data_IF_232324176858
#
_entry.id   IF_232324176858
#
_cell.length_a   1.000
_cell.length_b   1.000
_cell.length_c   1.000
_cell.angle_alpha   90.00
_cell.angle_beta   90.00
_cell.angle_gamma   90.00
#
_symmetry.space_group_name_H-M   'P 1'
#
loop_
_entity.id
_entity.type
_entity.pdbx_description
1 polymer ?
#
# COMPACT_ATOMS: atom_id res chain seq x y z
N UNK A 1 16.97 31.48 16.39
CA UNK A 1 15.87 30.94 16.19
C UNK A 1 14.51 30.97 17.19
N UNK A 2 13.27 31.46 17.52
CA UNK A 2 12.54 31.10 18.20
C UNK A 2 11.58 30.31 17.51
N UNK A 3 11.20 28.67 18.43
CA UNK A 3 10.22 27.85 18.25
C UNK A 3 9.17 28.35 18.84
N UNK A 4 8.41 29.51 17.67
CA UNK A 4 7.38 29.19 18.06
C UNK A 4 6.51 28.09 18.46
N UNK A 5 5.69 28.11 19.79
CA UNK A 5 5.48 26.93 20.17
C UNK A 5 3.86 26.88 19.91
N UNK A 6 3.53 26.36 18.46
CA UNK A 6 1.83 26.94 18.45
C UNK A 6 0.77 26.33 19.62
N UNK A 7 -0.74 26.42 19.79
CA UNK A 7 -1.28 26.16 21.06
C UNK A 7 -1.73 25.12 20.70
N UNK A 8 -2.12 24.21 21.83
CA UNK A 8 -2.44 22.53 21.92
C UNK A 8 -3.59 22.90 20.95
N UNK A 9 -4.11 23.32 20.91
CA UNK A 9 -5.83 23.26 20.21
C UNK A 9 -5.57 23.63 19.10
N UNK A 10 -4.31 24.42 18.19
CA UNK A 10 -4.25 24.89 16.78
C UNK A 10 -3.04 23.35 16.42
N UNK A 11 -2.57 22.88 17.13
CA UNK A 11 -1.59 21.78 16.76
C UNK A 11 -2.66 20.21 16.33
N UNK A 12 -3.49 20.10 17.24
CA UNK A 12 -4.41 19.17 16.58
C UNK A 12 -5.22 19.47 15.66
N UNK A 13 -5.70 20.43 15.36
CA UNK A 13 -5.88 20.73 14.23
C UNK A 13 -5.60 20.51 13.06
N UNK A 14 -4.61 20.96 12.76
CA UNK A 14 -3.39 20.64 11.38
C UNK A 14 -3.41 19.07 11.74
N UNK A 15 -2.88 18.50 12.76
CA UNK A 15 -2.84 17.29 12.58
C UNK A 15 -4.11 16.46 12.20
N UNK A 16 -5.02 16.97 12.31
CA UNK A 16 -6.51 16.12 11.55
C UNK A 16 -6.69 16.62 10.00
N UNK A 17 -6.33 17.78 9.58
CA UNK A 17 -6.03 18.21 8.49
C UNK A 17 -4.94 17.34 7.63
N UNK A 18 -3.92 17.09 8.21
CA UNK A 18 -3.06 16.47 7.44
C UNK A 18 -3.26 15.13 7.16
N UNK A 19 -3.65 14.15 8.31
CA UNK A 19 -3.81 12.79 7.91
C UNK A 19 -5.40 12.51 6.92
N UNK A 20 -5.99 13.51 7.10
CA UNK A 20 -7.02 13.31 6.19
C UNK A 20 -6.81 13.68 4.37
N UNK A 21 -5.82 14.75 4.46
CA UNK A 21 -5.51 15.20 3.47
C UNK A 21 -4.52 14.14 2.47
N UNK A 22 -4.06 12.97 3.46
CA UNK A 22 -2.98 12.81 3.06
C UNK A 22 -3.81 10.91 2.57
N UNK A 23 -4.78 10.95 3.66
CA UNK A 23 -5.48 9.57 2.80
C UNK A 23 -6.02 10.09 1.69
N UNK A 24 -6.63 11.21 1.44
CA UNK A 24 -6.99 11.86 0.05
C UNK A 24 -6.44 11.71 -1.19
N UNK A 25 -4.81 12.53 -0.96
CA UNK A 25 -3.82 12.00 -1.80
C UNK A 25 -3.67 10.34 -1.99
N UNK A 26 -3.61 9.98 -1.20
CA UNK A 26 -3.27 8.55 -1.44
C UNK A 26 -4.35 7.81 -2.24
N UNK A 27 -5.97 8.01 -2.29
CA UNK A 27 -6.67 7.53 -3.18
C UNK A 27 -6.61 8.12 -4.47
N UNK A 28 -6.34 9.46 -4.56
CA UNK A 28 -6.61 9.93 -6.13
C UNK A 28 -5.12 9.06 -6.64
N UNK A 29 -3.43 8.96 -5.74
CA UNK A 29 -2.78 7.86 -6.86
C UNK A 29 -2.77 7.04 -7.07
N UNK A 30 -3.92 6.31 -6.13
CA UNK A 30 -3.99 4.42 -6.21
C UNK A 30 -5.97 4.96 -7.40
N UNK A 31 -6.67 5.92 -7.31
CA UNK A 31 -7.04 5.91 -8.56
C UNK A 31 -6.40 5.99 -9.77
N UNK A 32 -5.71 6.65 -10.11
CA UNK A 32 -4.99 7.39 -11.25
C UNK A 32 -4.37 6.41 -11.72
N UNK A 33 -3.03 5.67 -10.83
CA UNK A 33 -2.92 4.63 -11.29
C UNK A 33 -3.46 3.44 -11.74
N UNK A 34 -4.49 3.19 -10.90
CA UNK A 34 -5.35 1.88 -11.01
C UNK A 34 -6.58 2.04 -12.07
N UNK A 35 -6.69 3.49 -13.20
CA UNK A 35 -7.48 3.99 -13.71
C UNK A 35 -7.43 3.05 -14.96
N UNK A 36 -6.59 2.86 -15.73
CA UNK A 36 -6.50 2.28 -17.36
C UNK A 36 -6.59 0.71 -17.07
N UNK A 37 -6.57 -0.22 -15.99
CA UNK A 37 -5.69 -1.53 -15.60
C UNK A 37 -7.67 -1.79 -14.58
N UNK A 38 -8.22 -0.93 -14.06
CA UNK A 38 -9.15 -1.39 -13.08
C UNK A 38 -10.51 -0.58 -13.42
N UNK A 39 -10.50 0.67 -12.63
CA UNK A 39 -11.64 1.56 -12.61
C UNK A 39 -12.14 2.20 -13.58
N UNK A 40 -11.14 2.77 -14.98
CA UNK A 40 -11.57 3.01 -16.18
C UNK A 40 -11.50 2.23 -17.45
N UNK A 41 -11.12 0.96 -16.83
CA UNK A 41 -10.60 -0.22 -17.74
C UNK A 41 -12.18 0.01 -19.10
N UNK A 42 -11.62 0.19 -20.33
CA UNK A 42 -11.91 -0.15 -21.45
C UNK A 42 -12.57 1.56 -21.69
N UNK A 43 -12.73 2.45 -20.93
CA UNK A 43 -12.67 4.14 -21.33
C UNK A 43 -11.33 4.89 -21.65
N UNK A 44 -10.25 4.30 -20.50
CA UNK A 44 -9.13 4.73 -21.15
C UNK A 44 -8.22 4.35 -22.23
N UNK A 45 -6.89 4.43 -22.97
CA UNK A 45 -5.98 3.61 -23.23
C UNK A 45 -5.58 2.75 -22.12
N UNK A 46 -5.46 1.40 -22.42
CA UNK A 46 -5.03 0.54 -21.28
C UNK A 46 -3.20 0.72 -21.22
N UNK A 47 -2.95 0.21 -19.92
CA UNK A 47 -1.90 0.22 -19.46
C UNK A 47 -1.68 -1.28 -19.96
N UNK A 48 -0.25 -1.25 -20.59
CA UNK A 48 0.80 -1.69 -21.37
C UNK A 48 1.14 -3.31 -20.68
N UNK A 49 -0.07 -4.25 -20.68
CA UNK A 49 0.30 -5.86 -20.24
C UNK A 49 -0.14 -6.38 -20.64
N UNK A 50 0.81 -7.96 -21.44
CA UNK A 50 0.42 -8.95 -21.81
C UNK A 50 -1.11 -9.56 -22.04
N UNK A 51 -1.55 -9.88 -20.89
CA UNK A 51 -3.05 -9.85 -20.40
C UNK A 51 -4.15 -8.91 -19.58
N UNK A 52 -4.28 -8.50 -20.13
CA UNK A 52 -5.22 -7.25 -19.36
C UNK A 52 -6.71 -7.35 -18.52
N UNK A 53 -7.03 -9.06 -19.06
CA UNK A 53 -8.48 -9.82 -18.47
C UNK A 53 -8.35 -9.57 -17.05
N UNK A 54 -9.73 -8.70 -16.84
CA UNK A 54 -9.80 -9.05 -15.36
C UNK A 54 -10.43 -10.35 -14.65
N UNK A 55 -9.76 -11.97 -14.52
CA UNK A 55 -10.23 -12.76 -13.34
C UNK A 55 -11.24 -12.41 -12.15
N UNK A 56 -12.32 -13.34 -12.03
CA UNK A 56 -12.96 -13.22 -10.62
C UNK A 56 -12.33 -12.70 -9.29
N UNK A 57 -10.73 -13.31 -9.57
CA UNK A 57 -9.77 -13.31 -8.39
C UNK A 57 -9.17 -11.93 -8.33
N UNK A 58 -8.79 -11.17 -9.48
CA UNK A 58 -8.33 -9.84 -9.39
C UNK A 58 -9.54 -8.71 -9.43
N UNK A 59 -11.12 -9.01 -9.58
CA UNK A 59 -11.63 -8.42 -9.47
C UNK A 59 -12.13 -8.03 -8.04
N UNK A 60 -12.26 -9.27 -7.01
CA UNK A 60 -12.42 -9.11 -5.75
C UNK A 60 -11.10 -8.80 -5.27
N UNK A 61 -9.93 -8.89 -5.44
CA UNK A 61 -9.02 -8.29 -5.06
C UNK A 61 -9.15 -6.33 -4.84
N UNK A 62 -9.30 -6.35 -6.60
CA UNK A 62 -9.70 -4.71 -6.38
C UNK A 62 -10.70 -3.84 -5.74
N UNK A 63 -11.72 -5.13 -5.40
CA UNK A 63 -12.94 -4.40 -4.57
C UNK A 63 -12.46 -4.26 -3.02
N UNK A 64 -11.87 -5.16 -3.20
CA UNK A 64 -11.73 -5.77 -1.66
C UNK A 64 -10.94 -4.19 -0.84
N UNK A 65 -9.63 -3.88 -1.65
CA UNK A 65 -8.50 -2.68 -1.82
C UNK A 65 -8.74 -1.61 -1.72
N UNK A 66 -10.11 -1.67 -2.92
CA UNK A 66 -10.87 -0.14 -3.19
C UNK A 66 -11.44 0.18 -1.84
N UNK A 67 -12.17 -1.25 -1.19
CA UNK A 67 -13.43 -0.74 0.61
C UNK A 67 -11.67 -0.20 1.83
N UNK A 68 -10.61 -0.95 1.37
CA UNK A 68 -9.58 -0.57 2.27
C UNK A 68 -9.83 0.61 2.29
N UNK A 69 -9.24 1.43 1.22
CA UNK A 69 -9.03 2.48 0.60
C UNK A 69 -10.27 4.07 1.19
N UNK A 70 -11.32 3.33 0.68
CA UNK A 70 -12.29 4.02 1.44
C UNK A 70 -12.51 3.99 2.53
N UNK A 71 -12.21 2.66 3.62
CA UNK A 71 -11.86 2.78 4.92
C UNK A 71 -11.70 3.51 5.51
N UNK A 72 -10.12 4.08 5.07
CA UNK A 72 -8.94 4.62 5.49
C UNK A 72 -9.32 6.00 5.31
N UNK A 73 -10.50 6.57 4.21
CA UNK A 73 -10.81 8.32 4.39
C UNK A 73 -11.51 8.02 4.70
N UNK A 74 -12.98 7.16 5.31
CA UNK A 74 -13.90 7.16 6.17
C UNK A 74 -13.06 7.44 7.57
N UNK A 75 -12.41 6.79 7.85
CA UNK A 75 -11.64 6.54 9.44
C UNK A 75 -11.33 8.29 9.89
N UNK A 76 -10.41 8.99 8.60
CA UNK A 76 -9.81 10.01 8.66
C UNK A 76 -10.58 11.31 8.77
N UNK A 77 -11.59 10.96 8.11
CA UNK A 77 -13.13 12.06 8.19
C UNK A 77 -13.47 11.75 9.78
N UNK A 78 -13.71 11.11 10.07
CA UNK A 78 -14.48 10.41 11.19
C UNK A 78 -13.77 10.95 12.43
N UNK A 79 -12.36 10.92 12.90
CA UNK A 79 -11.46 11.67 13.48
C UNK A 79 -11.70 13.11 13.30
N UNK A 80 -11.38 13.83 11.81
CA UNK A 80 -11.48 15.22 11.36
C UNK A 80 -13.47 15.92 11.56
N UNK A 81 -13.77 15.29 11.92
CA UNK A 81 -15.59 15.50 11.99
C UNK A 81 -15.65 15.54 13.69
N UNK A 82 -14.54 14.83 14.76
CA UNK A 82 -14.93 14.71 15.96
C UNK A 82 -15.63 13.20 16.11
N UNK A 83 -16.57 12.68 15.85
CA UNK A 83 -17.35 11.56 15.52
C UNK A 83 -16.11 9.90 15.85
N UNK A 84 -15.86 9.70 16.86
CA UNK A 84 -14.40 8.87 17.71
C UNK A 84 -15.50 7.70 17.60
N UNK A 85 -16.92 7.65 18.44
CA UNK A 85 -17.45 6.26 18.71
C UNK A 85 -18.13 5.68 17.33
N UNK A 86 -18.40 6.39 15.72
CA UNK A 86 -18.13 5.96 15.15
C UNK A 86 -17.02 5.73 14.40
N UNK A 87 -16.18 5.88 14.63
CA UNK A 87 -14.84 5.79 14.09
C UNK A 87 -14.21 4.52 14.81
N UNK A 88 -14.65 4.24 15.48
CA UNK A 88 -14.40 2.99 16.72
C UNK A 88 -14.61 1.56 16.56
N UNK A 89 -16.59 1.73 16.24
CA UNK A 89 -17.58 1.06 15.60
C UNK A 89 -16.76 0.26 14.43
N UNK A 90 -17.15 1.08 13.37
CA UNK A 90 -16.26 1.38 12.28
C UNK A 90 -14.87 0.60 12.02
N UNK A 91 -14.20 1.32 12.72
CA UNK A 91 -12.91 0.37 12.72
C UNK A 91 -12.54 -1.48 13.28
N UNK A 92 -13.89 -1.67 13.86
CA UNK A 92 -13.91 -3.01 14.26
C UNK A 92 -14.31 -3.68 12.90
N UNK A 93 -14.80 -3.39 12.36
CA UNK A 93 -15.40 -3.97 10.71
C UNK A 93 -14.12 -4.04 9.95
N UNK A 94 -13.28 -2.90 9.76
CA UNK A 94 -12.27 -2.60 9.18
C UNK A 94 -11.05 -3.74 9.30
N UNK A 95 -11.17 -4.05 10.96
CA UNK A 95 -10.19 -5.18 11.20
C UNK A 95 -10.38 -6.27 10.56
N UNK A 96 -12.29 -6.71 10.43
CA UNK A 96 -12.34 -7.90 9.97
C UNK A 96 -12.04 -7.78 8.40
N UNK A 97 -12.05 -6.79 8.03
CA UNK A 97 -11.55 -6.87 6.68
C UNK A 97 -10.25 -6.67 6.15
N UNK A 98 -9.31 -6.10 6.60
CA UNK A 98 -8.16 -6.55 7.01
C UNK A 98 -7.16 -8.18 7.08
N UNK A 99 -7.87 -8.61 7.85
CA UNK A 99 -8.07 -10.37 8.35
C UNK A 99 -8.27 -10.99 6.89
N UNK A 100 -9.30 -10.65 6.26
CA UNK A 100 -10.02 -11.07 5.08
C UNK A 100 -8.67 -10.36 3.90
N UNK A 101 -7.70 -9.28 3.94
CA UNK A 101 -7.21 -9.00 2.62
C UNK A 101 -5.88 -10.40 3.10
N UNK A 102 -5.59 -10.47 3.78
CA UNK A 102 -4.43 -11.21 3.97
C UNK A 102 -4.74 -12.56 3.07
N UNK A 103 -5.50 -13.33 3.40
CA UNK A 103 -5.76 -14.60 1.95
C UNK A 103 -6.12 -14.16 0.70
N UNK A 104 -6.77 -12.87 0.58
CA UNK A 104 -6.68 -13.09 -0.62
C UNK A 104 -5.94 -12.21 -1.55
N UNK A 105 -5.18 -11.77 -0.68
CA UNK A 105 -3.41 -11.24 -1.57
C UNK A 105 -2.71 -12.39 -2.04
N UNK A 106 -2.80 -13.20 -0.54
CA UNK A 106 -1.85 -14.56 -1.25
C UNK A 106 -2.25 -15.39 -2.31
N UNK A 107 -3.96 -15.64 -2.68
CA UNK A 107 -4.80 -16.82 -3.37
C UNK A 107 -4.65 -15.85 -4.83
N UNK A 108 -4.54 -14.30 -5.20
CA UNK A 108 -4.30 -13.40 -5.67
C UNK A 108 -2.87 -13.25 -6.25
N UNK A 109 -2.07 -13.41 -5.65
CA UNK A 109 -0.65 -13.43 -5.93
C UNK A 109 -0.27 -14.91 -6.97
N UNK A 110 -0.84 -16.24 -6.48
CA UNK A 110 -0.81 -17.54 -6.71
C UNK A 110 -1.22 -17.52 -8.11
N UNK A 111 -2.39 -17.38 -7.70
CA UNK A 111 -3.60 -17.14 -9.43
C UNK A 111 -2.98 -16.47 -10.60
N UNK A 112 -2.56 -15.51 -10.21
CA UNK A 112 -1.80 -14.95 -11.11
C UNK A 112 -1.29 -15.39 -12.10
N UNK A 113 -0.15 -16.16 -11.98
CA UNK A 113 0.47 -17.08 -12.28
C UNK A 113 -0.02 -17.75 -13.33
N UNK A 114 -1.32 -18.27 -13.97
CA UNK A 114 -2.26 -18.51 -14.69
C UNK A 114 -2.58 -17.55 -16.06
N UNK A 115 -2.73 -16.20 -14.76
CA UNK A 115 -2.92 -15.43 -15.84
C UNK A 115 -1.63 -14.76 -16.58
N UNK A 116 -0.18 -14.81 -16.33
CA UNK A 116 0.24 -14.43 -17.35
C UNK A 116 0.54 -13.15 -17.83
N UNK A 117 0.02 -12.19 -16.16
CA UNK A 117 0.00 -10.83 -16.56
C UNK A 117 1.49 -9.92 -16.48
N UNK A 118 2.79 -10.61 -15.91
CA UNK A 118 3.62 -10.15 -15.44
C UNK A 118 4.61 -9.25 -16.76
N UNK A 119 5.54 -8.39 -15.96
CA UNK A 119 6.31 -7.76 -17.04
C UNK A 119 7.16 -8.60 -18.08
N UNK A 120 7.36 -8.22 -19.05
CA UNK A 120 8.22 -8.87 -20.15
C UNK A 120 9.75 -8.93 -19.82
N UNK A 121 10.25 -8.63 -18.47
CA UNK A 121 11.87 -8.71 -17.86
C UNK A 121 11.76 -10.19 -17.37
N UNK A 122 10.61 -10.98 -16.62
CA UNK A 122 10.22 -12.09 -15.41
C UNK A 122 9.35 -13.12 -16.40
N UNK A 123 9.42 -14.11 -15.35
CA UNK A 123 8.95 -15.22 -15.77
C UNK A 123 6.99 -15.06 -14.88
N UNK A 124 6.13 -15.87 -15.23
CA UNK A 124 5.15 -15.86 -14.15
C UNK A 124 4.83 -15.88 -12.50
N UNK A 125 6.20 -17.21 -12.54
CA UNK A 125 6.44 -17.45 -11.26
C UNK A 125 6.91 -16.53 -10.34
N UNK A 126 8.44 -15.97 -11.24
CA UNK A 126 9.14 -15.28 -10.50
C UNK A 126 8.68 -14.31 -10.18
N UNK A 127 7.75 -13.65 -10.80
CA UNK A 127 6.57 -12.37 -10.50
C UNK A 127 5.65 -12.20 -9.60
N UNK A 128 5.96 -13.45 -8.70
CA UNK A 128 5.04 -13.90 -7.40
C UNK A 128 5.45 -12.90 -6.25
N UNK A 129 7.09 -12.63 -6.37
CA UNK A 129 7.74 -12.68 -4.84
C UNK A 129 7.23 -10.88 -5.03
N UNK A 130 6.69 -10.45 -6.05
CA UNK A 130 6.51 -9.11 -6.07
C UNK A 130 5.23 -8.79 -4.90
N UNK A 131 3.94 -9.27 -5.40
CA UNK A 131 2.67 -9.28 -4.32
C UNK A 131 3.21 -9.81 -3.30
N UNK A 132 3.94 -11.45 -3.32
CA UNK A 132 4.06 -11.83 -1.94
C UNK A 132 4.36 -11.24 -0.64
N UNK A 133 5.65 -10.55 -1.51
CA UNK A 133 6.59 -9.40 -0.58
C UNK A 133 5.71 -8.44 0.15
N UNK A 134 4.49 -8.34 -0.45
CA UNK A 134 3.68 -7.07 0.54
C UNK A 134 2.61 -7.40 1.71
N UNK A 135 2.55 -9.10 1.77
CA UNK A 135 1.68 -9.54 2.62
C UNK A 135 2.16 -9.25 4.17
N UNK A 136 3.22 -10.32 4.74
CA UNK A 136 3.98 -9.58 6.03
C UNK A 136 3.84 -8.37 6.63
N UNK A 137 4.59 -7.29 5.21
CA UNK A 137 4.51 -6.01 5.69
C UNK A 137 3.53 -5.61 6.07
N UNK A 138 2.30 -5.78 5.62
CA UNK A 138 0.55 -4.96 5.37
C UNK A 138 -0.13 -5.63 6.61
N UNK A 139 0.29 -6.98 7.39
CA UNK A 139 -0.08 -7.59 8.35
C UNK A 139 0.64 -7.12 9.67
N UNK A 140 1.46 -7.13 9.43
CA UNK A 140 2.73 -5.97 10.57
C UNK A 140 2.08 -4.77 10.79
N UNK A 141 2.00 -4.69 9.82
CA UNK A 141 1.79 -2.79 9.71
C UNK A 141 -0.02 -2.47 10.41
N UNK A 142 -0.82 -3.43 9.99
CA UNK A 142 -2.23 -3.05 10.57
C UNK A 142 -1.74 -3.93 11.78
N UNK A 143 -1.45 -5.08 12.33
CA UNK A 143 -1.46 -5.78 13.61
C UNK A 143 -0.67 -4.56 14.49
N UNK A 144 0.34 -3.53 14.15
CA UNK A 144 0.71 -2.66 14.99
C UNK A 144 -0.07 -1.51 15.58
N UNK A 145 -0.43 -1.23 14.14
CA UNK A 145 -1.88 -0.32 14.40
C UNK A 145 -2.87 -0.16 15.74
N UNK A 146 -3.30 -2.22 15.20
CA UNK A 146 -4.42 -2.76 16.16
C UNK A 146 -4.02 -2.56 17.67
N UNK A 147 -2.89 -3.16 17.85
CA UNK A 147 -2.16 -3.56 19.31
C UNK A 147 -2.25 -1.84 20.04
N UNK A 148 -1.08 -0.51 18.97
CA UNK A 148 -0.97 0.32 19.63
C UNK A 148 -2.61 1.34 19.64
N UNK A 149 -4.19 0.47 19.18
CA UNK A 149 -5.16 2.08 19.02
C UNK A 149 -5.55 2.38 20.26
N UNK A 150 -4.84 2.16 21.14
CA UNK A 150 -4.58 3.25 22.46
C UNK A 150 -3.63 4.49 21.92
N UNK A 151 -2.64 4.41 21.68
CA UNK A 151 -2.07 5.46 21.80
C UNK A 151 -1.92 5.97 20.12
N UNK A 152 -2.88 6.97 19.84
CA UNK A 152 -3.22 7.54 18.69
C UNK A 152 -2.04 8.58 17.55
N UNK A 153 -0.73 8.14 18.14
CA UNK A 153 0.19 8.63 17.44
C UNK A 153 0.96 7.69 17.04
N UNK A 154 0.89 6.17 17.45
CA UNK A 154 1.07 4.66 16.69
C UNK A 154 -0.14 4.36 15.75
N UNK A 155 -1.51 4.53 16.05
CA UNK A 155 -1.98 3.96 15.52
C UNK A 155 -2.24 4.21 14.10
N UNK A 156 -2.55 5.61 13.80
CA UNK A 156 -2.24 6.57 12.70
C UNK A 156 -1.44 6.38 11.70
N UNK A 157 -0.08 6.43 12.22
CA UNK A 157 0.87 6.48 11.25
C UNK A 157 1.14 4.67 10.76
N UNK A 158 1.22 4.00 11.82
CA UNK A 158 1.24 2.30 11.16
C UNK A 158 -0.15 2.16 10.50
N UNK A 159 -1.27 2.85 10.55
CA UNK A 159 -2.50 2.40 9.37
C UNK A 159 -2.22 3.39 8.26
N UNK A 160 -1.74 4.31 8.50
CA UNK A 160 -1.43 5.27 6.91
C UNK A 160 -0.22 4.62 6.59
N UNK A 161 0.95 3.58 6.96
CA UNK A 161 1.89 3.21 6.45
C UNK A 161 1.67 1.99 5.74
N UNK A 162 0.77 1.47 6.72
CA UNK A 162 -0.23 0.05 5.76
C UNK A 162 -0.82 0.05 4.34
N UNK A 163 -1.51 1.84 4.25
CA UNK A 163 -1.89 1.60 3.26
C UNK A 163 -0.76 2.13 2.10
N UNK A 164 0.31 3.16 2.40
CA UNK A 164 1.56 3.40 1.39
C UNK A 164 2.27 1.84 0.85
N UNK A 165 2.08 1.24 1.76
CA UNK A 165 2.89 -0.11 1.39
C UNK A 165 2.34 -0.72 0.40
N UNK A 166 1.19 -1.07 0.34
CA UNK A 166 0.41 -2.41 0.14
C UNK A 166 -0.53 -1.79 -1.18
N UNK A 167 -0.75 -0.49 -0.93
CA UNK A 167 -1.75 0.22 -2.08
C UNK A 167 -1.34 1.18 -2.96
N UNK A 168 -0.70 2.19 -2.69
CA UNK A 168 -0.34 3.16 -2.92
C UNK A 168 0.86 3.31 -3.69
N UNK A 169 2.29 2.65 -3.38
CA UNK A 169 3.44 1.82 -4.05
C UNK A 169 2.78 1.56 -5.54
N UNK A 170 1.87 0.44 -5.34
CA UNK A 170 1.29 -0.40 -6.44
C UNK A 170 0.86 0.47 -7.51
N UNK A 171 -0.26 1.81 -6.95
CA UNK A 171 -0.54 2.25 -7.76
C UNK A 171 0.41 3.32 -8.77
N UNK A 172 1.73 3.80 -7.60
CA UNK A 172 2.88 4.51 -8.39
C UNK A 172 3.40 3.89 -9.78
N UNK A 173 3.48 2.16 -9.38
CA UNK A 173 4.09 1.41 -10.23
C UNK A 173 3.64 1.62 -11.12
N UNK A 174 2.36 1.66 -11.75
CA UNK A 174 1.42 1.40 -12.67
C UNK A 174 1.05 2.88 -13.71
N UNK A 175 2.16 4.17 -13.16
CA UNK A 175 2.22 5.19 -13.94
C UNK A 175 2.82 4.77 -15.43
N UNK A 176 2.04 5.12 -16.47
CA UNK A 176 2.78 4.54 -18.18
C UNK A 176 3.79 5.35 -18.01
N UNK A 177 4.46 5.90 -17.29
CA UNK A 177 6.01 7.05 -17.78
C UNK A 177 6.97 6.44 -17.88
N UNK A 178 7.22 5.06 -17.79
CA UNK A 178 8.41 4.56 -17.78
C UNK A 178 8.05 3.35 -18.61
N UNK A 179 8.93 2.60 -19.55
CA UNK A 179 9.13 1.45 -20.21
C UNK A 179 8.88 0.38 -19.32
N UNK A 180 8.85 -0.93 -19.51
CA UNK A 180 8.27 -2.38 -18.95
C UNK A 180 9.78 -2.92 -18.68
N UNK A 181 10.68 -1.93 -18.47
CA UNK A 181 12.61 -2.70 -18.03
C UNK A 181 12.47 -2.89 -16.80
N UNK A 182 13.72 -3.61 -16.17
CA UNK A 182 14.09 -3.82 -15.15
C UNK A 182 14.48 -2.85 -14.38
N UNK A 183 15.25 -2.19 -14.98
CA UNK A 183 15.69 -0.69 -14.48
C UNK A 183 14.92 0.19 -13.88
N UNK A 184 13.76 0.13 -14.57
CA UNK A 184 12.46 1.10 -14.47
C UNK A 184 11.60 0.55 -13.87
N UNK A 185 11.14 -0.48 -13.51
CA UNK A 185 10.91 -1.34 -12.66
C UNK A 185 11.58 -1.10 -11.17
N UNK A 186 12.92 -0.96 -11.11
CA UNK A 186 13.56 -0.39 -9.99
C UNK A 186 13.53 0.69 -9.32
N UNK A 187 13.50 1.59 -10.52
CA UNK A 187 13.25 3.48 -9.96
C UNK A 187 11.91 3.54 -9.65
N UNK A 188 11.29 3.03 -9.92
CA UNK A 188 9.82 3.37 -9.92
C UNK A 188 9.71 2.37 -8.10
N UNK A 189 10.22 1.28 -7.86
CA UNK A 189 9.86 0.71 -6.26
C UNK A 189 10.65 1.75 -5.94
N UNK A 190 11.64 2.06 -6.10
CA UNK A 190 12.83 3.46 -5.20
C UNK A 190 11.47 4.62 -5.12
N UNK A 191 10.76 4.99 -6.40
CA UNK A 191 9.89 6.30 -6.21
C UNK A 191 8.78 5.96 -5.34
N UNK A 192 8.66 4.47 -4.83
CA UNK A 192 7.33 4.93 -3.43
C UNK A 192 7.66 5.43 -2.02
N UNK A 193 9.04 5.46 -2.04
CA UNK A 193 9.84 5.92 -0.85
C UNK A 193 9.28 7.42 -0.83
N UNK A 194 9.10 8.29 -1.73
CA UNK A 194 8.49 9.26 -1.92
C UNK A 194 7.18 9.96 -1.07
N UNK A 195 6.34 8.57 -1.01
CA UNK A 195 4.83 8.19 -0.48
C UNK A 195 4.98 8.56 1.21
N UNK A 196 6.57 8.48 2.12
CA UNK A 196 6.64 8.75 2.71
C UNK A 196 7.11 10.60 2.87
N UNK A 197 7.41 11.02 2.10
CA UNK A 197 8.06 11.72 2.29
C UNK A 197 7.25 12.74 3.40
N UNK A 198 6.07 13.12 2.92
CA UNK A 198 5.22 14.32 3.63
C UNK A 198 5.08 13.90 5.08
N UNK A 199 5.07 12.48 5.52
CA UNK A 199 4.81 12.04 7.11
C UNK A 199 6.23 12.34 8.00
N UNK A 200 7.38 11.75 6.86
CA UNK A 200 8.59 12.34 7.99
C UNK A 200 8.87 13.77 8.28
N UNK A 201 8.60 15.09 7.08
CA UNK A 201 8.15 15.93 7.24
C UNK A 201 7.24 16.51 8.33
N UNK A 202 6.15 16.27 8.43
CA UNK A 202 5.06 16.12 9.64
C UNK A 202 5.69 15.48 10.58
N UNK A 203 6.28 14.55 11.05
CA UNK A 203 7.07 13.87 12.11
C UNK A 203 8.46 15.09 12.92
N UNK A 204 8.88 15.59 11.80
CA UNK A 204 10.50 16.57 12.37
C UNK A 204 9.76 17.64 12.19
N UNK A 205 8.75 18.35 11.87
CA UNK A 205 8.14 19.71 12.24
C UNK A 205 7.48 19.40 13.61
N UNK A 206 6.91 18.61 13.73
CA UNK A 206 5.84 18.61 15.72
C UNK A 206 6.77 17.78 16.62
N UNK A 207 7.73 16.48 16.26
CA UNK A 207 8.33 15.90 17.40
C UNK A 207 9.90 16.27 17.39
N UNK A 208 10.68 16.82 16.02
CA UNK A 208 12.02 16.60 16.16
C UNK A 208 12.31 15.94 15.85
N UNK A 209 11.69 14.31 15.17
CA UNK A 209 12.23 13.39 15.31
C UNK A 209 11.32 12.29 14.49
N UNK A 210 11.71 11.43 13.43
CA UNK A 210 11.13 10.44 12.48
C UNK A 210 9.92 9.38 13.71
N UNK A 211 9.11 9.53 13.78
CA UNK A 211 8.06 8.81 14.99
C UNK A 211 8.74 6.95 14.75
N UNK A 212 8.60 6.29 15.57
CA UNK A 212 9.09 5.36 15.47
C UNK A 212 8.10 4.28 14.63
N UNK A 213 7.00 4.52 14.45
CA UNK A 213 6.01 4.14 13.66
C UNK A 213 6.04 4.41 12.22
N UNK A 214 6.79 5.40 11.99
CA UNK A 214 7.18 5.88 10.64
C UNK A 214 8.49 4.94 10.01
N UNK A 215 8.99 4.81 11.08
CA UNK A 215 10.51 3.92 11.07
C UNK A 215 10.16 3.24 10.50
N UNK A 216 9.18 1.92 11.41
CA UNK A 216 8.52 0.61 10.98
C UNK A 216 8.20 0.85 9.63
N UNK A 217 6.75 1.70 8.87
CA UNK A 217 6.53 1.87 7.73
C UNK A 217 7.48 1.89 6.97
N UNK A 218 8.75 2.29 7.12
CA UNK A 218 10.08 2.83 6.30
C UNK A 218 10.67 1.51 6.01
N UNK A 219 11.05 0.58 7.41
CA UNK A 219 11.46 -0.24 7.15
C UNK A 219 10.34 -1.38 6.73
N UNK A 220 9.28 -1.71 6.60
CA UNK A 220 8.24 -2.36 5.78
C UNK A 220 8.11 -2.05 4.08
N UNK A 221 8.13 -0.95 4.30
CA UNK A 221 8.63 -0.33 2.42
C UNK A 221 10.16 -0.81 2.50
N UNK A 222 10.85 -1.06 2.53
CA UNK A 222 12.41 -1.36 2.06
C UNK A 222 12.39 -2.89 1.82
N UNK A 223 11.59 -3.83 2.81
CA UNK A 223 11.46 -5.63 2.73
C UNK A 223 10.63 -5.67 1.20
N UNK A 224 9.12 -4.63 0.55
CA UNK A 224 8.78 -4.66 -0.39
C UNK A 224 9.54 -4.52 -1.85
N UNK A 225 10.31 -3.47 -1.16
CA UNK A 225 11.29 -2.77 -2.15
C UNK A 225 12.21 -3.79 -2.51
N UNK A 226 13.39 -4.31 -1.80
CA UNK A 226 14.26 -4.52 -1.60
C UNK A 226 14.57 -5.82 -1.83
N UNK A 227 13.62 -6.87 -1.34
CA UNK A 227 13.49 -8.00 -1.86
C UNK A 227 12.95 -8.33 -3.39
N UNK A 228 12.10 -8.03 -3.21
CA UNK A 228 11.73 -8.18 -5.14
C UNK A 228 12.75 -7.64 -6.06
N UNK A 229 13.21 -7.06 -5.95
CA UNK A 229 15.01 -5.99 -6.28
C UNK A 229 15.53 -6.88 -6.39
N UNK A 230 16.63 -7.65 -5.24
CA UNK A 230 17.05 -8.29 -5.04
C UNK A 230 17.08 -9.82 -6.00
N UNK A 231 15.88 -10.12 -5.67
CA UNK A 231 15.52 -11.15 -6.83
C UNK A 231 15.49 -11.45 -8.35
N UNK A 232 15.39 -10.43 -8.69
CA UNK A 232 15.33 -9.76 -10.03
C UNK A 232 17.01 -9.39 -10.95
N UNK A 233 17.93 -8.78 -10.09
CA UNK A 233 18.90 -8.45 -10.40
C UNK A 233 20.34 -9.18 -10.09
N UNK A 234 20.02 -10.34 -9.03
CA UNK A 234 20.84 -11.80 -8.74
C UNK A 234 20.16 -12.62 -9.24
N UNK A 235 19.63 -12.69 -10.40
CA UNK A 235 18.87 -14.19 -10.99
C UNK A 235 18.23 -15.41 -10.21
N UNK A 236 18.32 -14.86 -8.51
CA UNK A 236 18.16 -15.80 -7.36
C UNK A 236 16.72 -16.65 -7.46
N UNK A 237 16.57 -18.22 -7.28
CA UNK A 237 15.67 -19.24 -8.02
C UNK A 237 14.67 -18.77 -7.40
N UNK A 238 13.73 -17.92 -7.59
CA UNK A 238 12.31 -17.82 -6.89
C UNK A 238 11.78 -19.07 -7.50
N UNK A 239 11.69 -18.44 -8.97
CA UNK A 239 10.17 -19.89 -9.37
C UNK A 239 10.32 -21.35 -8.89
N UNK A 240 11.40 -21.94 -8.60
CA UNK A 240 11.50 -23.26 -7.68
C UNK A 240 10.84 -23.24 -6.48
N UNK A 241 10.98 -22.31 -6.43
CA UNK A 241 9.85 -21.99 -4.55
C UNK A 241 8.54 -21.89 -4.91
N UNK A 242 8.48 -20.80 -5.85
CA UNK A 242 7.03 -19.98 -6.21
C UNK A 242 6.41 -21.49 -6.99
N UNK A 243 7.02 -22.34 -7.81
CA UNK A 243 6.25 -23.28 -8.44
C UNK A 243 5.55 -24.64 -7.25
N UNK A 244 5.99 -24.12 -5.86
CA UNK A 244 6.37 -25.57 -4.77
C UNK A 244 4.70 -24.92 -3.42
N UNK A 245 4.44 -23.71 -3.96
CA UNK A 245 3.74 -22.99 -3.07
C UNK A 245 1.92 -23.46 -3.35
N UNK A 246 1.08 -23.47 -2.03
CA UNK A 246 -0.21 -24.18 -2.72
C UNK A 246 -1.00 -23.24 -3.31
N UNK A 247 -1.84 -23.69 -4.28
CA UNK A 247 -2.81 -22.92 -5.38
C UNK A 247 -1.74 -22.39 -6.45
N UNK A 248 -0.49 -22.64 -6.66
CA UNK A 248 0.15 -22.43 -7.92
C UNK A 248 -0.39 -23.23 -8.85
N UNK A 249 -0.69 -23.27 -10.14
CA UNK A 249 -0.79 -24.16 -11.03
C UNK A 249 -2.66 -24.55 -11.00
N UNK A 250 -3.17 -24.34 -10.27
CA UNK A 250 -4.44 -24.73 -9.84
C UNK A 250 -5.58 -23.33 -11.00
#
# INVERSE_FOLDING_TARGET
MATIVEPVGDRKASERKFYSRMALFLVAVVFIGFAPSFYLKGIVPPYPRPNPTLTPAVVLHGIVFTLWMAVLVTQTQLIAARKHEVHMRLGKLAMLLAILIVPIMYLTAVWQVARANQPPFTDPLTWTIVPLATIVPFAVLVWQGWVHRRNAQWHKRAMLGAAIVVVAGPGIGRFPIFPPTLVAFTIIFCLEFVLFVPLIVWDRRTTGKIHPATKLGLAMLALVTFIPVAVFWTGADWASIAAKLPGVGG
#
